data_IF_297777917336
#
_entry.id   IF_297777917336
#
_cell.length_a   1.000
_cell.length_b   1.000
_cell.length_c   1.000
_cell.angle_alpha   90.00
_cell.angle_beta   90.00
_cell.angle_gamma   90.00
#
_symmetry.space_group_name_H-M   'P 1'
#
loop_
_entity.id
_entity.type
_entity.pdbx_description
1 polymer ?
#
# COMPACT_ATOMS: atom_id res chain seq x y z
N UNK A 1 -44.99 25.47 79.04
CA UNK A 1 -44.78 24.35 78.26
C UNK A 1 -45.27 24.50 77.23
N UNK A 2 -44.22 24.65 75.99
CA UNK A 2 -44.39 24.97 74.34
C UNK A 2 -44.94 22.90 74.25
N UNK A 3 -45.92 22.99 73.28
CA UNK A 3 -46.39 21.85 72.67
C UNK A 3 -45.14 21.27 71.49
N UNK A 4 -44.40 20.06 71.96
CA UNK A 4 -43.70 19.55 71.10
C UNK A 4 -43.92 18.68 70.14
N UNK A 5 -45.43 18.64 69.61
CA UNK A 5 -46.45 17.87 69.04
C UNK A 5 -46.03 18.21 67.56
N UNK A 6 -45.93 19.50 67.19
CA UNK A 6 -46.26 19.98 66.17
C UNK A 6 -44.92 20.25 65.10
N UNK A 7 -43.75 19.74 65.55
CA UNK A 7 -42.85 19.91 65.34
C UNK A 7 -42.06 19.06 64.67
N UNK A 8 -42.26 17.61 65.22
CA UNK A 8 -42.40 16.69 64.41
C UNK A 8 -42.90 15.79 63.55
N UNK A 9 -43.95 16.54 63.42
CA UNK A 9 -44.91 16.03 62.03
C UNK A 9 -44.45 16.74 60.73
N UNK A 10 -43.73 18.52 61.12
CA UNK A 10 -43.19 18.94 59.84
C UNK A 10 -42.13 18.02 59.31
N UNK A 11 -41.29 17.90 60.17
CA UNK A 11 -40.03 17.02 60.17
C UNK A 11 -40.46 15.92 59.52
N UNK A 12 -41.33 15.15 59.83
CA UNK A 12 -41.64 13.56 59.18
C UNK A 12 -42.16 13.80 57.72
N UNK A 13 -43.05 14.73 57.55
CA UNK A 13 -43.20 15.08 56.23
C UNK A 13 -42.22 15.46 55.52
N UNK A 14 -41.18 16.39 55.60
CA UNK A 14 -40.45 16.95 55.13
C UNK A 14 -38.95 15.86 54.12
N UNK A 15 -39.17 14.99 55.58
CA UNK A 15 -38.13 13.96 55.29
C UNK A 15 -38.76 12.84 54.69
N UNK A 16 -39.78 12.75 54.33
CA UNK A 16 -40.64 11.77 53.53
C UNK A 16 -40.60 12.23 51.77
N UNK A 17 -40.99 14.14 51.99
CA UNK A 17 -40.91 14.52 50.55
C UNK A 17 -39.45 14.05 50.08
N UNK A 18 -37.88 14.58 50.64
CA UNK A 18 -36.93 14.03 50.29
C UNK A 18 -36.33 12.63 50.21
N UNK A 19 -36.87 11.80 50.42
CA UNK A 19 -37.02 10.24 50.13
C UNK A 19 -37.71 10.28 49.19
N UNK A 20 -38.89 10.68 48.91
CA UNK A 20 -39.30 10.45 47.50
C UNK A 20 -38.78 10.92 45.92
N UNK A 21 -38.44 12.08 46.70
CA UNK A 21 -37.12 12.71 45.44
C UNK A 21 -35.89 12.56 45.25
N UNK A 22 -35.31 11.76 46.11
CA UNK A 22 -34.14 10.96 46.09
C UNK A 22 -34.31 9.72 45.49
N UNK A 23 -35.17 8.81 45.60
CA UNK A 23 -35.72 7.66 45.29
C UNK A 23 -35.99 8.35 43.32
N UNK A 24 -36.96 8.57 43.20
CA UNK A 24 -37.68 9.31 42.03
C UNK A 24 -36.24 9.62 41.10
N UNK A 25 -35.31 10.42 41.62
CA UNK A 25 -33.79 10.82 40.79
C UNK A 25 -33.07 9.42 40.73
N UNK A 26 -32.55 8.74 41.47
CA UNK A 26 -32.36 7.09 41.39
C UNK A 26 -32.75 6.44 40.74
N UNK A 27 -33.52 6.50 40.17
CA UNK A 27 -34.71 5.86 39.60
C UNK A 27 -34.97 6.19 38.17
N UNK A 28 -34.36 7.54 37.83
CA UNK A 28 -34.27 8.18 36.68
C UNK A 28 -32.98 7.71 36.17
N UNK A 29 -31.97 8.22 37.24
CA UNK A 29 -30.93 8.07 36.76
C UNK A 29 -30.57 6.26 36.50
N UNK A 30 -31.31 5.10 37.11
CA UNK A 30 -30.92 4.10 36.83
C UNK A 30 -31.71 3.27 35.26
N UNK A 31 -33.02 3.80 35.00
CA UNK A 31 -33.04 4.05 33.74
C UNK A 31 -32.78 4.33 32.95
N UNK A 32 -32.32 5.54 32.57
CA UNK A 32 -31.48 6.52 31.67
C UNK A 32 -30.49 5.93 30.89
N UNK A 33 -29.47 6.20 32.84
CA UNK A 33 -28.23 6.11 32.50
C UNK A 33 -27.80 4.72 32.20
N UNK A 34 -27.81 4.02 32.85
CA UNK A 34 -27.58 2.30 32.53
C UNK A 34 -27.79 2.25 30.84
N UNK A 35 -28.77 1.73 30.24
CA UNK A 35 -28.63 1.10 29.38
C UNK A 35 -28.13 2.09 27.81
N UNK A 36 -28.11 3.13 28.52
CA UNK A 36 -26.38 3.93 27.58
C UNK A 36 -25.23 3.46 27.59
N UNK A 37 -25.01 2.86 28.50
CA UNK A 37 -23.62 2.59 28.77
C UNK A 37 -23.46 1.65 28.54
N UNK A 38 -24.40 0.21 28.37
CA UNK A 38 -24.80 -1.15 27.70
C UNK A 38 -25.00 -0.86 26.26
N UNK A 39 -25.39 -0.21 25.69
CA UNK A 39 -25.30 0.53 23.88
C UNK A 39 -23.81 0.88 23.65
N UNK A 40 -23.38 1.71 24.56
CA UNK A 40 -21.93 2.26 24.36
C UNK A 40 -20.86 0.79 24.31
N UNK A 41 -20.97 0.17 25.08
CA UNK A 41 -20.31 -1.20 25.43
C UNK A 41 -20.19 -2.03 24.28
N UNK A 42 -21.69 -2.20 23.93
CA UNK A 42 -21.64 -2.79 22.67
C UNK A 42 -21.28 -2.90 21.39
N UNK A 43 -21.20 -1.36 20.80
CA UNK A 43 -20.70 -0.66 20.06
C UNK A 43 -19.20 -1.03 19.85
N UNK A 44 -18.64 -0.47 20.93
CA UNK A 44 -17.14 -0.64 20.70
C UNK A 44 -16.36 -1.90 20.60
N UNK A 45 -17.69 -2.95 21.52
CA UNK A 45 -16.88 -4.23 20.77
C UNK A 45 -17.44 -4.72 19.32
N UNK A 46 -18.34 -4.25 18.42
CA UNK A 46 -18.40 -4.49 17.03
C UNK A 46 -17.41 -3.42 16.82
N UNK A 47 -17.43 -2.53 16.72
CA UNK A 47 -16.14 -1.73 16.62
C UNK A 47 -14.53 -2.28 16.36
N UNK A 48 -14.43 -2.62 17.34
CA UNK A 48 -13.06 -3.84 17.53
C UNK A 48 -12.98 -4.92 17.24
N UNK A 49 -14.16 -5.44 16.96
CA UNK A 49 -14.58 -7.05 16.01
C UNK A 49 -14.18 -6.79 14.37
N UNK A 50 -14.57 -5.29 14.08
CA UNK A 50 -14.39 -4.96 12.91
C UNK A 50 -13.29 -4.88 12.61
N UNK A 51 -12.45 -3.76 13.19
CA UNK A 51 -11.35 -3.50 13.46
C UNK A 51 -10.23 -4.90 13.33
N UNK A 52 -10.08 -5.60 13.84
CA UNK A 52 -9.46 -6.87 14.04
C UNK A 52 -9.86 -7.80 12.92
N UNK A 53 -10.98 -7.98 12.36
CA UNK A 53 -11.38 -8.57 11.11
C UNK A 53 -10.53 -8.03 9.88
N UNK A 54 -10.68 -6.74 9.80
CA UNK A 54 -10.22 -5.76 8.37
C UNK A 54 -8.45 -6.21 8.96
N UNK A 55 -7.67 -6.45 9.95
CA UNK A 55 -6.25 -6.58 10.28
C UNK A 55 -6.06 -7.92 9.46
N UNK A 56 -6.36 -8.73 10.15
CA UNK A 56 -6.45 -10.05 9.64
C UNK A 56 -6.43 -10.06 8.14
N UNK A 57 -7.45 -9.78 7.54
CA UNK A 57 -7.44 -9.90 6.02
C UNK A 57 -6.24 -9.21 5.47
N UNK A 58 -6.04 -8.02 5.76
CA UNK A 58 -5.33 -6.96 4.97
C UNK A 58 -3.86 -8.06 5.29
N UNK A 59 -3.13 -8.43 5.99
CA UNK A 59 -2.26 -9.59 6.63
C UNK A 59 -2.42 -10.60 5.23
N UNK A 60 -3.28 -11.38 5.54
CA UNK A 60 -3.34 -12.09 4.64
C UNK A 60 -3.28 -11.81 2.71
N UNK A 61 -3.96 -10.69 2.50
CA UNK A 61 -3.74 -10.30 1.22
C UNK A 61 -2.28 -9.47 0.88
N UNK A 62 -2.12 -8.90 1.94
CA UNK A 62 -0.16 -8.49 1.46
C UNK A 62 0.87 -9.69 2.04
N UNK A 63 0.37 -11.03 1.89
CA UNK A 63 1.30 -12.25 1.81
C UNK A 63 1.14 -12.66 0.97
N UNK A 64 -0.37 -12.76 0.58
CA UNK A 64 -0.85 -13.33 -1.45
C UNK A 64 0.37 -12.43 -2.43
N UNK A 65 0.35 -10.67 -2.09
CA UNK A 65 1.06 -9.90 -3.08
C UNK A 65 2.53 -10.44 -2.99
N UNK A 66 3.10 -10.49 -1.29
CA UNK A 66 4.59 -11.17 -1.92
C UNK A 66 4.72 -12.54 -2.62
N UNK A 67 3.88 -13.17 -2.72
CA UNK A 67 4.36 -14.71 -3.00
C UNK A 67 3.98 -14.24 -4.58
N UNK A 68 3.31 -14.03 -5.22
CA UNK A 68 2.95 -13.61 -6.67
C UNK A 68 4.36 -12.68 -6.81
N UNK A 69 4.52 -11.53 -5.97
CA UNK A 69 6.27 -10.46 -6.31
C UNK A 69 6.91 -11.56 -6.58
N UNK A 70 6.89 -12.78 -5.45
CA UNK A 70 8.45 -13.88 -5.39
C UNK A 70 8.45 -14.78 -6.47
N UNK A 71 7.65 -15.39 -6.90
CA UNK A 71 7.20 -16.13 -8.15
C UNK A 71 7.42 -14.83 -9.81
N UNK A 72 7.52 -13.72 -9.87
CA UNK A 72 7.45 -13.50 -10.35
C UNK A 72 9.34 -13.05 -11.15
N UNK A 73 9.59 -12.70 -9.68
CA UNK A 73 11.15 -12.41 -9.73
C UNK A 73 12.06 -13.79 -9.88
N UNK A 74 11.55 -14.78 -9.57
CA UNK A 74 12.06 -15.81 -9.61
C UNK A 74 11.57 -16.93 -11.40
N UNK A 75 10.95 -15.98 -11.58
CA UNK A 75 10.85 -16.92 -13.04
C UNK A 75 11.62 -15.68 -14.09
N UNK A 76 11.64 -14.47 -13.61
CA UNK A 76 12.37 -13.40 -14.38
C UNK A 76 14.18 -13.48 -14.33
N UNK A 77 14.49 -13.92 -13.05
CA UNK A 77 16.10 -14.78 -12.70
C UNK A 77 16.05 -15.70 -13.49
N UNK A 78 15.43 -16.24 -13.79
CA UNK A 78 15.62 -18.24 -14.59
C UNK A 78 15.73 -17.40 -15.52
N UNK A 79 14.68 -16.64 -16.54
CA UNK A 79 14.93 -16.39 -17.61
C UNK A 79 16.22 -15.68 -18.47
N UNK A 80 16.34 -14.75 -17.31
CA UNK A 80 17.63 -14.14 -17.18
C UNK A 80 18.75 -15.17 -17.07
N UNK A 81 18.89 -15.61 -16.56
CA UNK A 81 20.12 -16.93 -15.96
C UNK A 81 20.24 -17.78 -17.65
N UNK A 82 19.24 -17.95 -17.85
CA UNK A 82 19.30 -18.88 -19.12
C UNK A 82 19.51 -18.09 -20.41
N UNK A 83 18.98 -16.74 -20.72
CA UNK A 83 19.66 -16.10 -21.65
C UNK A 83 20.80 -15.74 -21.80
N UNK A 84 21.48 -15.36 -20.30
CA UNK A 84 22.82 -15.11 -20.04
C UNK A 84 23.89 -16.19 -20.31
N UNK A 85 23.32 -17.38 -20.70
CA UNK A 85 24.14 -19.16 -20.62
C UNK A 85 23.99 -18.95 -22.18
N UNK A 86 22.82 -18.61 -22.58
CA UNK A 86 22.61 -19.02 -23.96
C UNK A 86 23.59 -17.65 -24.44
N UNK A 87 23.25 -16.12 -24.63
CA UNK A 87 24.42 -15.29 -24.93
C UNK A 87 25.92 -15.69 -24.85
N UNK A 88 26.37 -16.33 -23.71
CA UNK A 88 27.42 -16.67 -23.66
C UNK A 88 28.32 -17.97 -24.12
N UNK A 89 26.91 -19.11 -24.24
CA UNK A 89 27.81 -20.20 -24.95
C UNK A 89 27.72 -20.41 -26.76
N UNK A 90 27.11 -18.80 -27.23
CA UNK A 90 27.06 -18.42 -28.76
C UNK A 90 28.16 -18.71 -29.41
N UNK A 91 28.51 -18.69 -30.38
CA UNK A 91 29.62 -18.53 -31.65
C UNK A 91 29.82 -17.43 -31.76
N UNK A 92 31.09 -16.85 -31.00
CA UNK A 92 31.36 -14.92 -31.49
C UNK A 92 31.03 -14.38 -30.27
N UNK A 93 30.27 -15.12 -29.27
CA UNK A 93 30.19 -14.28 -27.84
C UNK A 93 31.14 -13.53 -27.22
N UNK A 94 32.63 -13.86 -26.97
CA UNK A 94 33.92 -13.84 -27.20
C UNK A 94 34.54 -12.47 -27.66
N UNK A 95 33.88 -12.50 -29.16
CA UNK A 95 34.33 -11.87 -30.03
C UNK A 95 34.74 -10.46 -30.04
N UNK A 96 35.86 -9.85 -30.31
CA UNK A 96 36.17 -8.31 -30.09
C UNK A 96 34.93 -7.20 -30.61
N UNK A 97 34.11 -7.25 -29.98
CA UNK A 97 33.32 -5.95 -30.49
C UNK A 97 33.94 -5.18 -31.19
N UNK A 98 33.76 -4.97 -32.42
CA UNK A 98 34.29 -3.22 -32.88
C UNK A 98 33.79 -2.24 -32.65
N UNK A 99 34.77 -1.70 -32.02
CA UNK A 99 34.72 -0.13 -30.71
C UNK A 99 33.76 0.90 -31.87
N UNK A 100 33.50 0.96 -32.71
CA UNK A 100 32.51 1.87 -33.59
C UNK A 100 31.10 1.33 -33.53
N UNK A 101 31.17 0.22 -34.19
CA UNK A 101 29.65 -0.04 -33.41
C UNK A 101 29.09 -0.10 -32.32
N UNK A 102 30.10 -0.19 -31.27
CA UNK A 102 29.52 -0.06 -30.05
C UNK A 102 29.00 0.70 -29.32
N UNK A 103 30.14 2.42 -30.13
CA UNK A 103 29.77 3.41 -29.78
C UNK A 103 28.34 3.92 -30.83
N UNK A 104 28.00 3.07 -31.75
CA UNK A 104 26.83 3.71 -32.38
C UNK A 104 25.58 2.92 -31.66
N UNK A 105 26.25 1.59 -31.21
CA UNK A 105 24.75 1.05 -30.53
C UNK A 105 24.49 1.90 -29.02
N UNK A 106 25.45 2.38 -28.52
CA UNK A 106 24.92 3.03 -27.44
C UNK A 106 24.68 4.05 -28.03
N UNK A 107 24.94 5.05 -28.59
CA UNK A 107 24.17 6.42 -28.83
C UNK A 107 22.74 6.10 -29.55
N UNK A 108 22.24 5.02 -30.32
CA UNK A 108 20.86 4.81 -30.69
C UNK A 108 20.11 4.55 -29.27
N UNK A 109 20.74 3.73 -28.49
CA UNK A 109 20.28 3.27 -27.02
C UNK A 109 19.91 4.73 -26.06
N UNK A 110 20.86 5.38 -26.42
CA UNK A 110 20.45 6.73 -25.42
C UNK A 110 19.75 7.83 -26.26
N UNK A 111 19.33 7.45 -27.63
CA UNK A 111 17.96 8.56 -27.94
C UNK A 111 16.95 7.89 -27.85
N UNK A 112 17.04 6.79 -26.94
CA UNK A 112 15.26 6.03 -27.03
C UNK A 112 14.64 7.21 -25.69
N UNK A 113 13.47 7.46 -25.42
CA UNK A 113 12.82 8.02 -24.28
C UNK A 113 13.31 7.06 -23.11
N UNK A 114 13.18 5.83 -22.96
CA UNK A 114 13.46 5.39 -21.99
C UNK A 114 14.94 5.05 -21.29
N UNK A 115 15.81 6.14 -21.73
CA UNK A 115 17.10 6.22 -21.35
C UNK A 115 17.72 7.22 -21.77
N UNK A 116 16.28 8.45 -22.10
CA UNK A 116 16.93 9.70 -21.88
C UNK A 116 17.27 10.32 -20.21
N UNK A 117 16.97 9.43 -19.17
CA UNK A 117 17.10 10.33 -18.16
C UNK A 117 18.67 9.66 -17.61
N UNK A 118 19.12 8.72 -18.10
CA UNK A 118 20.34 7.61 -17.24
C UNK A 118 21.61 8.90 -17.59
N UNK A 119 22.43 9.25 -16.85
CA UNK A 119 23.39 10.13 -16.27
C UNK A 119 24.60 9.67 -17.82
N UNK A 120 25.04 8.33 -17.77
CA UNK A 120 26.05 8.20 -19.10
C UNK A 120 25.30 8.49 -20.22
N UNK A 121 24.00 9.15 -20.61
CA UNK A 121 23.52 9.56 -21.84
C UNK A 121 23.18 10.95 -21.99
N UNK A 122 24.27 11.44 -20.98
CA UNK A 122 23.94 12.74 -20.91
C UNK A 122 24.39 13.80 -21.77
N UNK A 123 26.01 13.33 -22.20
CA UNK A 123 26.81 13.73 -23.38
C UNK A 123 26.48 13.48 -24.46
N UNK A 124 25.99 12.00 -25.40
CA UNK A 124 24.81 12.30 -26.57
C UNK A 124 24.09 13.32 -26.95
N UNK A 125 23.11 13.60 -25.81
CA UNK A 125 21.90 14.52 -26.13
C UNK A 125 22.82 15.92 -26.22
N UNK A 126 23.74 16.37 -25.35
CA UNK A 126 24.26 17.41 -25.43
C UNK A 126 25.25 17.55 -26.90
N UNK A 127 25.24 16.78 -27.54
CA UNK A 127 25.71 16.46 -28.81
C UNK A 127 25.02 16.91 -30.10
N UNK A 128 23.32 16.65 -29.75
CA UNK A 128 22.70 16.71 -30.48
C UNK A 128 22.25 15.55 -31.63
N UNK A 129 22.66 14.46 -31.01
CA UNK A 129 22.71 13.16 -32.10
C UNK A 129 20.77 12.84 -32.39
N UNK A 130 21.04 12.49 -33.28
CA UNK A 130 19.75 12.38 -34.37
C UNK A 130 19.95 10.87 -35.02
N UNK A 131 19.15 10.00 -34.30
CA UNK A 131 19.01 9.03 -35.69
C UNK A 131 18.89 9.28 -36.53
N UNK A 132 19.97 9.16 -37.57
CA UNK A 132 19.86 8.96 -39.02
C UNK A 132 18.78 7.79 -39.61
N UNK A 133 18.42 8.53 -41.01
CA UNK A 133 17.14 7.46 -41.12
C UNK A 133 18.25 6.13 -41.60
N UNK A 134 17.73 4.83 -41.45
CA UNK A 134 18.41 3.05 -41.66
C UNK A 134 18.57 3.48 -43.26
N UNK A 135 19.90 3.47 -43.81
CA UNK A 135 20.33 3.41 -45.42
C UNK A 135 19.60 2.12 -45.40
N UNK A 136 18.62 1.88 -46.36
CA UNK A 136 17.91 0.82 -46.75
C UNK A 136 19.10 -0.02 -47.59
N UNK A 137 18.95 -1.20 -47.28
CA UNK A 137 19.90 -2.17 -47.75
C UNK A 137 19.74 -2.36 -49.12
N UNK A 138 20.04 -1.99 -50.03
CA UNK A 138 20.34 -2.34 -51.82
C UNK A 138 20.70 -3.70 -51.59
N UNK A 139 19.68 -4.02 -51.53
CA UNK A 139 19.84 -6.01 -51.80
C UNK A 139 21.49 -6.03 -52.72
N UNK A 140 21.97 -7.01 -52.36
CA UNK A 140 23.11 -7.84 -52.60
C UNK A 140 22.84 -8.98 -53.14
N UNK A 141 22.39 -8.79 -54.59
CA UNK A 141 21.90 -9.98 -55.07
C UNK A 141 23.70 -10.28 -56.19
N UNK A 142 24.44 -10.50 -55.71
CA UNK A 142 25.02 -10.90 -56.33
C UNK A 142 25.75 -12.32 -55.34
N UNK A 143 25.01 -13.50 -55.47
CA UNK A 143 25.09 -14.56 -55.16
C UNK A 143 24.51 -15.42 -56.30
N UNK A 144 24.78 -15.28 -57.85
CA UNK A 144 23.93 -16.63 -58.38
C UNK A 144 24.90 -16.31 -59.73
N UNK A 145 26.25 -16.54 -60.07
CA UNK A 145 27.24 -16.49 -60.82
C UNK A 145 28.21 -17.79 -60.71
#
# INVERSE_FOLDING_TARGET
>A
MISTSGTTRLVALGAAVLAAIALAAFLTWWFLVRPRQAQTQAATSTASAVIAGHGEKAAVEAMGIQQDVNQRRDARRALTSENDHALKSAAGASSPVDPAFARAFHNAVCLRDAYRAEPDCEAVQAAGGRIGAAEADAGSDAADR
#
